data_IF_788292252491
#
_entry.id   IF_788292252491
#
_cell.length_a   1.000
_cell.length_b   1.000
_cell.length_c   1.000
_cell.angle_alpha   90.00
_cell.angle_beta   90.00
_cell.angle_gamma   90.00
#
_symmetry.space_group_name_H-M   'P 1'
#
loop_
_entity.id
_entity.type
_entity.pdbx_description
1 polymer ?
#
# COMPACT_ATOMS: atom_id res chain seq x y z
N UNK A 1 -16.39 -30.29 28.14
CA UNK A 1 -16.97 -28.74 27.62
C UNK A 1 -15.85 -28.02 26.62
N UNK A 2 -16.60 -27.63 25.73
CA UNK A 2 -15.89 -27.23 24.36
C UNK A 2 -16.19 -25.36 24.56
N UNK A 3 -15.09 -24.81 25.04
CA UNK A 3 -15.26 -23.43 24.69
C UNK A 3 -15.31 -22.70 23.20
N UNK A 4 -16.54 -21.94 23.18
CA UNK A 4 -16.40 -21.34 21.77
C UNK A 4 -15.41 -19.78 21.39
N UNK A 5 -14.39 -20.08 20.69
CA UNK A 5 -13.64 -19.38 20.39
C UNK A 5 -14.32 -18.28 19.79
N UNK A 6 -14.70 -17.19 20.30
CA UNK A 6 -15.31 -16.02 20.08
C UNK A 6 -14.45 -15.55 18.95
N UNK A 7 -14.86 -15.09 17.26
CA UNK A 7 -13.92 -14.84 16.37
C UNK A 7 -13.95 -12.95 16.84
N UNK A 8 -12.48 -12.67 16.05
CA UNK A 8 -11.80 -11.90 16.72
C UNK A 8 -12.57 -10.62 15.75
N UNK A 9 -13.26 -9.43 16.24
CA UNK A 9 -13.72 -8.49 15.36
C UNK A 9 -12.87 -7.70 15.10
N UNK A 10 -12.89 -6.88 13.80
CA UNK A 10 -12.14 -6.06 13.78
C UNK A 10 -12.67 -4.36 14.20
N UNK A 11 -10.86 -3.76 14.11
CA UNK A 11 -11.97 -2.66 14.77
C UNK A 11 -13.06 -1.56 14.33
N UNK A 12 -13.52 -1.47 15.21
CA UNK A 12 -14.90 -0.50 15.01
C UNK A 12 -16.46 -1.38 14.92
N UNK A 13 -16.39 -2.71 14.90
CA UNK A 13 -17.76 -3.28 13.96
C UNK A 13 -18.56 -3.79 15.40
N UNK A 14 -19.55 -3.78 15.86
CA UNK A 14 -20.52 -4.32 16.26
C UNK A 14 -20.70 -5.20 15.99
N UNK A 15 -20.83 -7.05 16.60
CA UNK A 15 -21.03 -8.17 15.83
C UNK A 15 -22.73 -8.17 15.39
N UNK A 16 -23.42 -7.38 15.92
CA UNK A 16 -24.93 -7.62 15.77
C UNK A 16 -25.16 -6.86 14.50
N UNK A 17 -24.16 -5.89 14.12
CA UNK A 17 -24.91 -5.54 12.79
C UNK A 17 -24.59 -5.40 11.37
N UNK A 18 -24.26 -7.04 10.81
CA UNK A 18 -23.97 -7.83 10.05
C UNK A 18 -25.06 -8.84 9.96
N UNK A 19 -25.65 -8.85 8.59
CA UNK A 19 -26.26 -10.27 8.43
C UNK A 19 -25.82 -11.08 7.35
N UNK A 20 -25.73 -12.34 7.71
CA UNK A 20 -25.21 -13.39 6.80
C UNK A 20 -25.93 -13.64 5.64
N UNK A 21 -26.13 -13.51 4.47
CA UNK A 21 -27.06 -13.53 3.30
C UNK A 21 -25.99 -14.57 2.22
N UNK A 22 -26.77 -15.02 1.06
CA UNK A 22 -26.27 -16.04 -0.06
C UNK A 22 -26.17 -15.19 -1.10
N UNK A 23 -25.48 -15.40 -1.64
CA UNK A 23 -24.69 -14.68 -3.01
C UNK A 23 -26.43 -14.27 -3.72
N UNK A 24 -26.42 -15.43 -3.95
CA UNK A 24 -27.80 -15.41 -4.92
C UNK A 24 -28.52 -14.17 -4.42
N UNK A 25 -28.69 -13.42 -3.30
CA UNK A 25 -29.63 -12.89 -2.63
C UNK A 25 -28.88 -11.04 -2.92
N UNK A 26 -27.86 -11.02 -3.88
CA UNK A 26 -27.36 -9.66 -3.80
C UNK A 26 -28.14 -8.85 -5.44
N UNK A 27 -28.30 -8.23 -5.05
CA UNK A 27 -29.09 -6.98 -5.83
C UNK A 27 -27.70 -6.67 -6.97
N UNK A 28 -27.27 -6.71 -7.87
CA UNK A 28 -26.37 -6.26 -8.85
C UNK A 28 -26.95 -4.97 -9.25
N UNK A 29 -25.85 -3.78 -9.11
CA UNK A 29 -25.73 -2.32 -9.58
C UNK A 29 -25.95 -1.93 -8.28
N UNK A 30 -26.08 -2.07 -7.25
CA UNK A 30 -26.59 -1.45 -5.68
C UNK A 30 -24.65 -1.22 -5.03
N UNK A 31 -24.85 -0.30 -4.94
CA UNK A 31 -23.70 0.98 -4.67
C UNK A 31 -23.74 0.32 -3.09
N UNK A 32 -22.93 0.20 -2.07
CA UNK A 32 -22.39 -0.80 -0.77
C UNK A 32 -22.14 0.47 0.03
N UNK A 33 -22.34 1.00 0.80
CA UNK A 33 -21.82 1.95 1.87
C UNK A 33 -20.89 1.15 2.97
N UNK A 34 -21.25 0.22 3.11
CA UNK A 34 -20.51 -0.71 3.83
C UNK A 34 -19.62 -1.90 3.15
N UNK A 35 -18.32 -1.88 4.05
CA UNK A 35 -17.26 -3.16 3.52
C UNK A 35 -18.35 -4.67 3.69
N UNK A 36 -17.99 -5.53 2.75
CA UNK A 36 -18.22 -6.98 2.67
C UNK A 36 -17.48 -7.72 3.24
N UNK A 37 -17.63 -9.09 3.76
CA UNK A 37 -16.64 -10.11 4.25
C UNK A 37 -17.71 -11.51 4.18
N UNK A 38 -16.27 -12.32 4.41
CA UNK A 38 -16.43 -14.01 4.04
C UNK A 38 -17.62 -14.79 5.01
N UNK A 39 -18.94 -15.29 4.62
CA UNK A 39 -19.70 -15.70 5.64
C UNK A 39 -19.49 -16.94 5.78
N UNK A 40 -19.05 -17.84 5.57
CA UNK A 40 -18.55 -19.01 5.58
C UNK A 40 -18.22 -19.54 7.44
N UNK A 41 -19.16 -20.45 7.76
CA UNK A 41 -18.96 -20.55 9.32
C UNK A 41 -17.68 -21.06 9.93
N UNK A 42 -16.94 -20.83 10.91
CA UNK A 42 -15.61 -21.03 11.48
C UNK A 42 -14.41 -20.23 10.25
N UNK A 43 -14.87 -19.47 9.79
CA UNK A 43 -13.59 -18.32 9.31
C UNK A 43 -13.51 -17.01 9.66
N UNK A 44 -12.34 -16.69 9.77
CA UNK A 44 -11.65 -15.13 10.06
C UNK A 44 -12.58 -14.64 9.11
N UNK A 45 -13.29 -13.43 9.52
CA UNK A 45 -14.06 -12.49 8.72
C UNK A 45 -13.30 -11.66 7.53
N UNK A 46 -12.93 -12.37 6.56
CA UNK A 46 -11.55 -12.00 5.79
C UNK A 46 -12.79 -10.78 4.95
N UNK A 47 -12.22 -9.40 4.75
CA UNK A 47 -12.53 -8.37 3.44
C UNK A 47 -12.26 -9.18 2.34
N UNK A 48 -14.27 -8.94 1.79
CA UNK A 48 -14.41 -9.52 0.29
C UNK A 48 -14.74 -8.26 -0.25
N UNK A 49 -14.88 -7.22 -0.08
CA UNK A 49 -15.42 -5.74 -0.58
C UNK A 49 -15.16 -4.63 0.15
N UNK A 50 -14.70 -3.45 -0.13
CA UNK A 50 -14.67 -2.46 0.53
C UNK A 50 -15.85 -1.31 0.47
N UNK A 51 -16.22 -0.72 1.14
CA UNK A 51 -17.26 0.50 0.94
C UNK A 51 -17.29 1.10 -0.13
N UNK A 52 -17.96 1.40 -0.49
CA UNK A 52 -18.28 2.46 -1.77
C UNK A 52 -18.43 1.87 -3.04
N UNK A 53 -18.15 0.74 -3.26
CA UNK A 53 -17.85 -0.20 -4.32
C UNK A 53 -19.28 -0.78 -4.65
N UNK A 54 -19.44 -0.95 -6.22
CA UNK A 54 -20.82 -1.39 -6.60
C UNK A 54 -20.41 -2.84 -7.11
N UNK A 55 -21.84 -3.59 -7.04
CA UNK A 55 -21.55 -4.83 -7.21
C UNK A 55 -21.78 -4.80 -8.80
N UNK A 56 -21.21 -5.36 -9.09
CA UNK A 56 -20.37 -5.51 -10.51
C UNK A 56 -21.34 -6.82 -10.63
N UNK A 57 -21.37 -7.96 -11.93
CA UNK A 57 -21.47 -9.13 -11.90
C UNK A 57 -20.29 -10.17 -11.95
N UNK A 58 -18.95 -9.80 -12.29
CA UNK A 58 -17.95 -10.16 -12.10
C UNK A 58 -17.16 -10.37 -11.27
N UNK A 59 -17.47 -9.53 -10.17
CA UNK A 59 -17.56 -9.45 -8.58
C UNK A 59 -17.86 -11.07 -7.85
N UNK A 60 -19.47 -10.92 -8.55
CA UNK A 60 -20.11 -12.65 -7.81
C UNK A 60 -19.60 -13.75 -8.45
N UNK A 61 -19.24 -13.67 -9.62
CA UNK A 61 -18.98 -14.79 -10.63
C UNK A 61 -17.47 -15.06 -10.29
N UNK A 62 -16.67 -14.25 -9.24
CA UNK A 62 -15.24 -14.29 -8.57
C UNK A 62 -15.59 -14.83 -7.34
N UNK A 63 -16.26 -14.39 -6.85
CA UNK A 63 -16.48 -14.73 -5.49
C UNK A 63 -17.12 -16.62 -5.34
N UNK A 64 -17.89 -16.77 -6.22
CA UNK A 64 -18.67 -18.11 -6.52
C UNK A 64 -17.26 -19.15 -7.22
N UNK A 65 -16.52 -18.71 -8.11
CA UNK A 65 -15.42 -19.72 -8.55
C UNK A 65 -14.10 -19.80 -7.45
N UNK A 66 -14.30 -19.02 -5.95
CA UNK A 66 -13.55 -19.09 -4.99
C UNK A 66 -14.67 -20.02 -3.41
N UNK A 67 -15.31 -20.85 -4.49
CA UNK A 67 -16.19 -21.35 -3.22
C UNK A 67 -16.68 -20.37 -2.08
N UNK A 68 -16.84 -19.22 -2.36
CA UNK A 68 -17.77 -18.47 -1.60
C UNK A 68 -19.01 -18.27 -1.77
N UNK A 69 -19.80 -18.81 -1.11
CA UNK A 69 -22.07 -18.50 -1.08
C UNK A 69 -22.76 -17.73 -0.46
N UNK A 70 -21.64 -17.56 0.98
CA UNK A 70 -22.28 -16.47 1.95
C UNK A 70 -21.51 -15.41 2.51
N UNK A 71 -22.10 -14.50 2.31
CA UNK A 71 -20.67 -13.01 2.89
C UNK A 71 -21.80 -12.26 3.78
N UNK A 72 -21.29 -11.67 4.85
CA UNK A 72 -21.91 -10.90 6.17
C UNK A 72 -22.11 -9.31 5.08
N UNK A 73 -22.90 -8.93 5.16
CA UNK A 73 -23.59 -7.53 4.97
C UNK A 73 -24.32 -6.76 5.67
N UNK A 74 -23.53 -5.70 5.78
CA UNK A 74 -24.08 -4.79 7.16
C UNK A 74 -25.38 -4.32 6.86
N UNK A 75 -26.55 -4.65 7.98
CA UNK A 75 -27.86 -4.14 8.05
C UNK A 75 -28.45 -3.56 7.11
N UNK A 76 -27.79 -2.17 7.19
CA UNK A 76 -28.22 -1.30 6.45
C UNK A 76 -28.17 -0.97 4.75
N UNK A 77 -26.96 -1.57 4.83
CA UNK A 77 -26.96 -2.06 3.33
C UNK A 77 -28.34 -3.26 3.00
N UNK A 78 -28.09 -4.08 3.61
CA UNK A 78 -28.83 -4.98 3.36
C UNK A 78 -30.34 -5.16 3.09
N UNK A 79 -30.84 -4.00 4.10
CA UNK A 79 -32.34 -3.28 3.65
C UNK A 79 -32.58 -2.44 2.75
N UNK A 80 -31.34 -2.30 2.05
CA UNK A 80 -31.68 -1.45 0.31
C UNK A 80 -31.51 -2.41 -0.25
N UNK A 81 -30.51 -3.66 -0.50
CA UNK A 81 -30.37 -4.32 -1.16
C UNK A 81 -31.77 -5.03 -1.47
N UNK A 82 -32.69 -5.75 -0.15
CA UNK A 82 -33.24 -6.39 -0.05
C UNK A 82 -34.47 -5.89 -0.55
N UNK A 83 -35.33 -4.49 0.13
CA UNK A 83 -36.07 -3.71 -0.69
C UNK A 83 -35.85 -3.47 -2.21
N UNK A 84 -34.91 -3.41 -2.94
CA UNK A 84 -34.87 -3.34 -4.54
C UNK A 84 -35.02 -4.48 -5.11
N UNK A 85 -35.40 -5.62 -4.50
CA UNK A 85 -35.84 -6.96 -5.07
C UNK A 85 -37.35 -7.01 -5.07
N UNK A 86 -38.16 -6.24 -4.00
CA UNK A 86 -39.28 -6.21 -3.99
C UNK A 86 -39.80 -5.26 -4.96
N UNK A 87 -38.97 -4.18 -5.58
CA UNK A 87 -39.37 -3.35 -6.51
C UNK A 87 -39.36 -3.66 -7.90
N UNK A 88 -38.44 -4.47 -8.08
CA UNK A 88 -38.11 -4.67 -9.52
C UNK A 88 -39.35 -5.86 -10.05
N UNK A 89 -40.24 -6.46 -9.05
CA UNK A 89 -41.57 -7.17 -9.10
C UNK A 89 -42.38 -6.46 -9.58
N UNK A 90 -42.72 -4.83 -9.37
CA UNK A 90 -43.74 -4.22 -9.15
C UNK A 90 -42.94 -2.87 -9.42
N UNK A 91 -42.53 -2.59 -11.18
CA UNK A 91 -43.13 -1.22 -11.96
C UNK A 91 -42.29 -1.36 -13.50
N UNK A 92 -43.05 -1.47 -14.10
CA UNK A 92 -42.89 -0.61 -15.33
C UNK A 92 -42.29 0.86 -15.15
N UNK A 93 -41.19 1.00 -16.18
CA UNK A 93 -40.60 2.06 -16.05
C UNK A 93 -41.29 3.71 -16.71
N UNK A 94 -40.93 4.30 -16.08
CA UNK A 94 -40.64 5.57 -17.11
C UNK A 94 -39.47 6.15 -16.84
N UNK A 95 -38.72 6.70 -17.73
CA UNK A 95 -37.39 7.36 -17.95
C UNK A 95 -37.53 8.74 -17.20
N UNK A 96 -36.27 9.14 -16.53
CA UNK A 96 -36.47 10.12 -15.97
C UNK A 96 -34.87 10.80 -16.23
N UNK A 97 -34.50 11.82 -17.52
CA UNK A 97 -33.60 12.82 -17.32
C UNK A 97 -33.01 13.76 -16.03
N UNK A 98 -32.19 13.64 -15.83
CA UNK A 98 -31.31 14.67 -14.90
C UNK A 98 -30.27 15.12 -15.26
N UNK A 99 -30.21 16.53 -15.68
CA UNK A 99 -29.66 18.09 -16.21
C UNK A 99 -28.50 17.71 -14.78
N UNK A 100 -27.28 17.36 -15.06
CA UNK A 100 -26.51 18.01 -14.08
C UNK A 100 -26.04 18.96 -14.79
N UNK A 101 -25.11 20.33 -13.96
CA UNK A 101 -24.92 21.11 -14.84
C UNK A 101 -23.13 20.80 -14.58
N UNK A 102 -22.53 21.40 -15.47
CA UNK A 102 -20.60 21.25 -15.86
C UNK A 102 -20.26 22.49 -15.05
N UNK A 103 -19.13 21.78 -14.22
CA UNK A 103 -18.53 23.13 -13.79
C UNK A 103 -18.02 23.73 -14.73
N UNK A 104 -17.88 24.33 -15.40
CA UNK A 104 -16.74 25.37 -16.30
C UNK A 104 -16.16 25.65 -15.75
N UNK A 105 -14.83 25.05 -16.48
CA UNK A 105 -13.37 25.41 -16.12
C UNK A 105 -13.01 27.04 -16.01
N UNK A 106 -11.93 26.94 -14.36
CA UNK A 106 -10.96 28.21 -14.47
C UNK A 106 -9.67 27.50 -14.27
N UNK A 107 -9.02 26.48 -15.63
CA UNK A 107 -7.83 26.40 -14.94
C UNK A 107 -7.33 27.71 -15.97
N UNK A 108 -6.54 28.48 -15.30
CA UNK A 108 -5.23 29.49 -15.72
C UNK A 108 -4.27 29.20 -16.80
N UNK A 109 -4.32 29.61 -18.08
CA UNK A 109 -3.61 29.15 -19.09
C UNK A 109 -1.90 28.56 -18.47
N UNK A 110 -1.82 26.95 -18.62
CA UNK A 110 -0.87 26.67 -18.98
C UNK A 110 -1.07 25.55 -20.15
N UNK A 111 -0.18 26.08 -20.89
CA UNK A 111 -0.23 25.26 -22.45
C UNK A 111 -0.29 23.82 -21.87
N UNK A 112 -1.54 23.30 -22.70
CA UNK A 112 -1.75 21.67 -23.12
C UNK A 112 -0.64 21.06 -24.11
N UNK A 113 0.19 20.71 -23.12
CA UNK A 113 1.08 19.93 -24.12
C UNK A 113 0.15 18.46 -24.08
N UNK A 114 -0.11 18.24 -25.34
CA UNK A 114 -1.26 17.10 -25.61
C UNK A 114 -0.19 15.84 -25.62
N UNK A 115 0.96 15.08 -25.08
CA UNK A 115 1.76 14.23 -24.55
C UNK A 115 0.95 13.24 -23.74
N UNK A 116 0.17 12.34 -24.70
CA UNK A 116 -0.23 11.18 -23.93
C UNK A 116 0.88 10.83 -22.61
N UNK A 117 0.13 10.22 -21.66
CA UNK A 117 0.73 10.06 -20.70
C UNK A 117 1.79 9.33 -20.92
N UNK A 118 3.24 9.32 -20.17
CA UNK A 118 4.64 8.38 -20.43
C UNK A 118 4.25 7.16 -20.46
N UNK A 119 3.21 6.99 -19.54
CA UNK A 119 3.27 5.21 -18.75
C UNK A 119 2.07 4.47 -20.07
N UNK A 120 1.71 4.83 -21.01
CA UNK A 120 0.58 4.20 -21.82
C UNK A 120 1.71 3.59 -23.14
N UNK A 121 2.75 3.21 -22.69
CA UNK A 121 3.55 2.57 -23.52
C UNK A 121 4.16 1.22 -22.71
N UNK A 122 4.35 1.58 -21.23
CA UNK A 122 5.25 0.69 -20.28
C UNK A 122 4.64 -0.57 -20.50
N UNK A 123 5.59 -1.71 -20.36
CA UNK A 123 5.54 -2.90 -20.97
C UNK A 123 6.93 -3.13 -19.58
N UNK A 124 6.17 -4.84 -19.10
CA UNK A 124 7.03 -5.36 -18.52
C UNK A 124 8.66 -5.63 -18.82
N UNK A 125 9.27 -5.27 -18.37
CA UNK A 125 10.93 -5.75 -19.31
C UNK A 125 10.34 -7.54 -19.04
N UNK A 126 10.79 -8.26 -20.40
CA UNK A 126 10.77 -9.88 -20.65
C UNK A 126 11.83 -10.20 -20.02
N UNK A 127 12.97 -8.89 -19.87
CA UNK A 127 14.14 -10.12 -19.48
C UNK A 127 14.92 -9.75 -17.92
N UNK A 128 13.46 -9.35 -17.00
CA UNK A 128 13.31 -8.21 -15.70
C UNK A 128 13.71 -9.38 -14.67
N UNK A 129 14.71 -9.38 -13.64
CA UNK A 129 14.88 -10.68 -12.55
C UNK A 129 13.93 -11.06 -12.33
N UNK A 130 12.78 -10.67 -11.99
CA UNK A 130 11.32 -11.47 -11.91
C UNK A 130 10.92 -12.90 -13.00
N UNK A 131 11.12 -12.62 -14.10
CA UNK A 131 11.61 -13.45 -15.56
C UNK A 131 12.16 -14.23 -15.21
N UNK A 132 13.56 -14.22 -14.68
CA UNK A 132 14.22 -15.24 -14.36
C UNK A 132 14.21 -15.86 -13.71
N UNK A 133 13.72 -16.15 -12.38
CA UNK A 133 12.69 -17.04 -11.56
C UNK A 133 12.42 -17.87 -11.91
N UNK A 134 12.36 -19.13 -11.62
CA UNK A 134 11.59 -20.12 -11.75
C UNK A 134 10.88 -20.07 -10.37
N UNK A 135 9.36 -20.04 -10.61
CA UNK A 135 8.35 -19.91 -9.88
C UNK A 135 8.16 -21.63 -9.26
N UNK A 136 8.32 -21.54 -7.56
CA UNK A 136 8.22 -22.72 -7.27
C UNK A 136 6.80 -23.44 -7.29
N UNK A 137 6.78 -24.33 -7.63
CA UNK A 137 6.06 -25.61 -7.78
C UNK A 137 5.11 -26.09 -6.38
N UNK A 138 5.49 -25.56 -5.86
CA UNK A 138 4.98 -26.08 -4.06
C UNK A 138 3.45 -25.49 -3.93
N UNK A 139 2.58 -26.22 -2.79
CA UNK A 139 1.34 -25.69 -2.22
C UNK A 139 2.03 -24.72 -1.87
N UNK A 140 0.97 -23.25 -1.68
CA UNK A 140 1.57 -22.09 -1.93
C UNK A 140 1.29 -21.81 -0.04
N UNK A 141 1.94 -22.24 0.69
CA UNK A 141 1.69 -22.36 2.10
C UNK A 141 2.44 -23.08 3.11
N UNK A 142 4.04 -23.13 2.53
CA UNK A 142 4.95 -23.55 3.62
C UNK A 142 5.15 -23.22 4.77
N UNK A 143 4.38 -23.87 6.20
CA UNK A 143 4.88 -23.12 7.28
C UNK A 143 6.03 -22.90 7.41
N UNK A 144 7.32 -23.97 7.04
CA UNK A 144 8.84 -23.23 8.15
C UNK A 144 9.35 -22.44 6.99
N UNK A 145 8.67 -21.98 5.22
CA UNK A 145 9.23 -20.34 5.12
C UNK A 145 8.31 -19.87 5.66
N UNK A 146 7.10 -19.73 5.94
CA UNK A 146 6.52 -18.46 6.56
C UNK A 146 6.85 -18.33 7.62
N UNK A 147 7.35 -18.93 8.49
CA UNK A 147 8.23 -18.91 9.25
C UNK A 147 9.43 -17.88 9.41
N UNK A 148 10.09 -18.98 8.46
CA UNK A 148 11.65 -18.22 8.33
C UNK A 148 11.63 -16.47 7.59
N UNK A 149 10.37 -16.64 6.71
CA UNK A 149 9.96 -15.29 5.97
C UNK A 149 9.75 -14.01 6.99
N UNK A 150 9.15 -14.48 8.52
CA UNK A 150 8.56 -13.78 9.51
C UNK A 150 9.99 -13.62 9.99
N UNK A 151 10.64 -14.50 10.66
CA UNK A 151 11.95 -13.87 11.37
C UNK A 151 12.90 -13.15 10.68
N UNK A 152 12.97 -13.28 9.28
CA UNK A 152 13.73 -12.54 8.28
C UNK A 152 13.26 -10.96 8.44
N UNK A 153 12.27 -10.74 8.38
CA UNK A 153 11.17 -9.77 8.35
C UNK A 153 11.49 -8.94 9.84
N UNK A 154 11.31 -9.83 10.92
CA UNK A 154 11.43 -9.32 12.10
C UNK A 154 13.08 -8.41 12.34
N UNK A 155 13.84 -9.55 11.73
CA UNK A 155 15.46 -8.52 11.73
C UNK A 155 15.67 -7.89 11.26
N UNK A 156 14.65 -7.35 9.92
CA UNK A 156 15.14 -6.51 8.95
C UNK A 156 14.34 -5.21 9.53
N UNK A 157 12.94 -5.26 10.40
CA UNK A 157 12.90 -4.09 11.53
C UNK A 157 13.42 -3.61 12.88
N UNK A 158 13.99 -4.80 13.29
CA UNK A 158 15.20 -4.32 14.14
C UNK A 158 16.53 -3.69 13.51
N UNK A 159 16.83 -4.18 12.06
CA UNK A 159 18.06 -3.45 11.66
C UNK A 159 17.64 -2.25 11.03
N UNK A 160 16.50 -1.97 10.29
CA UNK A 160 15.95 -0.59 10.18
C UNK A 160 15.80 0.33 11.71
N UNK A 161 15.62 -0.31 12.49
CA UNK A 161 15.21 0.60 13.50
C UNK A 161 16.83 0.80 14.18
N UNK A 162 17.56 0.22 14.19
CA UNK A 162 18.98 0.54 14.47
C UNK A 162 19.26 1.36 13.72
N UNK A 163 19.63 1.08 12.57
CA UNK A 163 20.36 1.94 11.36
C UNK A 163 19.55 3.53 11.45
N UNK A 164 18.15 3.45 11.58
CA UNK A 164 17.73 5.18 11.69
C UNK A 164 17.72 5.83 13.05
N UNK A 165 17.61 5.20 14.34
CA UNK A 165 18.15 5.30 15.93
C UNK A 165 19.57 5.80 15.34
N UNK A 166 20.73 5.20 15.29
CA UNK A 166 21.84 5.50 15.10
C UNK A 166 22.55 6.81 13.83
N UNK A 167 21.56 6.88 12.90
CA UNK A 167 21.70 8.15 12.26
C UNK A 167 21.24 9.50 12.77
N UNK A 168 20.28 9.48 13.38
CA UNK A 168 19.75 10.41 14.20
C UNK A 168 20.68 10.56 15.54
N UNK A 169 20.86 9.96 16.21
CA UNK A 169 21.70 10.18 17.30
C UNK A 169 23.33 10.76 16.96
N UNK A 170 23.58 9.76 16.17
CA UNK A 170 25.30 9.62 16.21
C UNK A 170 25.70 10.05 14.68
N UNK A 171 24.78 10.88 14.06
CA UNK A 171 24.78 11.23 12.22
C UNK A 171 26.05 10.22 11.92
N UNK A 172 26.02 8.70 11.61
CA UNK A 172 27.01 8.06 11.29
C UNK A 172 26.05 6.98 10.90
N UNK A 173 26.27 6.10 9.87
CA UNK A 173 26.07 4.85 9.16
C UNK A 173 26.83 3.95 8.41
N UNK A 174 25.77 2.42 9.09
CA UNK A 174 26.73 0.93 8.87
C UNK A 174 26.05 1.15 7.26
N UNK A 175 25.88 1.64 5.94
CA UNK A 175 25.71 1.25 4.62
C UNK A 175 25.88 -0.03 4.86
N UNK A 176 26.77 -1.06 4.99
CA UNK A 176 26.25 -2.62 4.61
C UNK A 176 25.78 -2.88 5.25
N UNK A 177 25.12 -2.54 6.36
CA UNK A 177 23.56 -3.25 7.43
C UNK A 177 22.52 -2.83 6.21
N UNK A 178 22.77 -1.90 5.66
CA UNK A 178 21.85 -1.23 4.73
C UNK A 178 21.46 -1.88 3.64
N UNK A 179 22.69 -2.53 2.61
CA UNK A 179 23.00 -2.93 1.31
C UNK A 179 23.05 -4.70 2.23
N UNK A 180 22.70 -5.51 3.27
CA UNK A 180 22.74 -6.68 3.56
C UNK A 180 21.03 -6.75 3.45
N UNK A 181 20.54 -6.11 4.09
CA UNK A 181 19.31 -5.70 3.88
C UNK A 181 18.37 -6.05 2.93
N UNK A 182 18.89 -5.37 2.06
CA UNK A 182 18.40 -4.72 0.79
C UNK A 182 19.11 -6.17 -0.40
N UNK A 183 20.20 -6.65 -0.08
CA UNK A 183 20.65 -8.22 -0.71
C UNK A 183 19.34 -9.09 -0.10
N UNK A 184 19.59 -9.27 1.00
CA UNK A 184 18.10 -10.31 1.85
C UNK A 184 17.06 -10.42 1.04
N UNK A 185 16.55 -9.24 0.40
CA UNK A 185 15.15 -9.00 -0.02
C UNK A 185 15.30 -9.53 -1.60
N UNK A 186 16.52 -9.92 -1.90
CA UNK A 186 16.60 -9.89 -3.32
C UNK A 186 16.60 -11.03 -3.52
N UNK A 187 17.11 -12.17 -2.24
CA UNK A 187 17.30 -13.35 -2.54
C UNK A 187 15.53 -13.76 -1.85
N UNK A 188 14.82 -13.21 -0.85
CA UNK A 188 13.75 -13.27 -0.71
C UNK A 188 12.50 -13.77 -1.94
N UNK A 189 12.68 -12.19 -2.84
CA UNK A 189 11.88 -11.80 -4.06
C UNK A 189 12.12 -13.37 -4.92
N UNK A 190 13.53 -13.68 -5.19
CA UNK A 190 13.63 -14.96 -6.02
C UNK A 190 13.14 -16.35 -5.69
N UNK A 191 13.33 -16.49 -3.87
CA UNK A 191 12.67 -17.52 -3.24
C UNK A 191 11.18 -17.66 -2.99
N UNK A 192 10.46 -16.45 -2.68
CA UNK A 192 8.92 -17.02 -2.88
C UNK A 192 8.54 -15.24 -2.50
N UNK A 193 8.25 -14.68 -4.18
CA UNK A 193 7.69 -13.58 -4.34
C UNK A 193 6.27 -13.17 -3.32
N UNK A 194 5.54 -14.27 -3.36
CA UNK A 194 4.07 -13.94 -3.03
C UNK A 194 4.35 -13.73 -1.42
N UNK A 195 4.92 -15.01 -1.07
CA UNK A 195 5.22 -14.68 0.64
C UNK A 195 6.19 -13.67 1.09
N UNK A 196 6.96 -13.37 -0.13
CA UNK A 196 7.44 -11.59 0.34
C UNK A 196 6.81 -10.17 -0.04
N UNK A 197 5.68 -10.92 -0.71
CA UNK A 197 4.71 -9.16 -1.13
C UNK A 197 4.22 -9.34 0.32
N UNK A 198 3.37 -10.22 0.63
CA UNK A 198 2.53 -10.98 1.82
C UNK A 198 2.50 -10.29 3.02
N UNK A 199 4.09 -10.02 3.18
CA UNK A 199 4.68 -9.40 4.50
C UNK A 199 4.55 -7.78 4.05
N UNK A 200 5.42 -7.80 2.87
CA UNK A 200 5.98 -6.56 2.25
C UNK A 200 4.48 -5.16 2.87
N UNK A 201 3.39 -5.70 2.58
CA UNK A 201 1.77 -5.42 2.43
C UNK A 201 1.07 -5.90 3.47
N UNK A 202 1.52 -5.98 4.78
CA UNK A 202 1.00 -6.51 6.15
C UNK A 202 0.67 -5.18 6.38
N UNK A 203 -0.79 -5.01 7.37
CA UNK A 203 -0.90 -3.53 7.65
C UNK A 203 0.29 -2.87 8.85
N UNK A 204 0.58 -1.93 8.44
CA UNK A 204 1.63 -1.44 8.98
C UNK A 204 1.15 -1.14 10.69
N UNK A 205 2.31 -1.97 11.43
CA UNK A 205 1.87 -2.13 13.12
C UNK A 205 2.75 -1.33 13.65
N UNK A 206 2.69 -1.42 14.56
CA UNK A 206 4.05 -0.63 15.18
C UNK A 206 4.95 -0.66 15.10
N UNK A 207 6.48 0.54 15.83
CA UNK A 207 7.36 0.52 15.35
C UNK A 207 7.62 1.18 14.24
N UNK A 208 6.62 2.35 13.99
CA UNK A 208 7.07 3.43 12.85
C UNK A 208 8.22 4.09 13.20
N UNK A 209 9.07 4.41 12.73
CA UNK A 209 8.82 4.54 11.23
C UNK A 209 9.86 3.46 10.06
N UNK A 210 10.41 2.71 11.35
CA UNK A 210 11.21 1.42 10.66
C UNK A 210 10.44 0.60 10.42
N UNK A 211 9.52 -0.06 10.80
CA UNK A 211 8.67 -1.81 9.84
C UNK A 211 7.89 -0.27 8.46
N UNK A 212 7.90 0.53 8.52
CA UNK A 212 7.44 1.45 7.34
C UNK A 212 8.37 1.45 5.99
N UNK A 213 9.65 1.92 6.76
CA UNK A 213 10.71 2.03 5.96
C UNK A 213 11.23 0.33 5.24
N UNK A 214 10.74 -0.72 6.41
CA UNK A 214 11.28 -1.86 5.69
C UNK A 214 10.05 -2.07 4.67
N UNK A 215 9.14 -2.39 5.00
CA UNK A 215 8.03 -2.21 3.85
C UNK A 215 7.73 -2.20 2.59
N UNK A 216 7.86 -0.31 2.47
CA UNK A 216 8.37 0.46 1.51
C UNK A 216 9.71 -0.11 0.93
N UNK A 217 10.78 -0.69 1.19
CA UNK A 217 11.40 -1.15 0.85
C UNK A 217 11.37 -2.15 0.07
N UNK A 218 10.68 -3.38 0.41
CA UNK A 218 10.21 -4.60 0.09
C UNK A 218 8.99 -4.49 -1.37
N UNK A 219 8.52 -3.35 -0.99
CA UNK A 219 7.35 -3.53 -2.24
C UNK A 219 8.07 -2.78 -3.55
N UNK A 220 9.05 -1.66 -3.26
CA UNK A 220 9.53 -0.86 -3.88
C UNK A 220 10.25 -1.74 -5.01
N UNK A 221 10.90 -2.49 -4.15
CA UNK A 221 12.51 -3.46 -4.79
C UNK A 221 11.43 -4.36 -5.36
N UNK A 222 10.30 -4.94 -5.44
CA UNK A 222 9.45 -5.51 -6.13
C UNK A 222 9.03 -5.43 -7.49
N UNK A 223 8.51 -3.79 -7.15
CA UNK A 223 7.94 -3.21 -8.59
C UNK A 223 9.53 -2.71 -9.16
N UNK A 224 10.88 -2.32 -8.75
CA UNK A 224 11.52 -2.02 -9.44
C UNK A 224 12.25 -3.39 -10.29
N UNK A 225 12.33 -4.46 -9.26
CA UNK A 225 12.35 -5.58 -10.12
C UNK A 225 11.52 -6.34 -11.35
N UNK A 226 10.73 -6.12 -11.62
CA UNK A 226 9.66 -6.10 -12.53
C UNK A 226 10.23 -5.31 -13.49
N UNK A 227 10.03 -4.08 -13.27
CA UNK A 227 10.94 -2.99 -14.36
C UNK A 227 12.08 -3.13 -14.72
N UNK A 228 13.05 -4.15 -14.30
CA UNK A 228 13.97 -4.24 -14.70
C UNK A 228 15.33 -3.64 -14.33
N UNK A 229 15.40 -2.77 -13.29
CA UNK A 229 16.55 -2.17 -12.59
C UNK A 229 17.50 -3.35 -12.34
N UNK A 230 18.81 -3.08 -12.55
CA UNK A 230 19.91 -3.71 -12.32
C UNK A 230 19.98 -4.23 -10.75
N UNK A 231 20.60 -4.93 -10.16
CA UNK A 231 21.19 -5.80 -9.06
C UNK A 231 21.70 -4.49 -8.05
N UNK A 232 22.46 -3.70 -8.51
CA UNK A 232 23.18 -2.60 -7.74
C UNK A 232 22.06 -1.62 -7.27
N UNK A 233 21.14 -0.76 -8.80
CA UNK A 233 19.89 -0.48 -8.67
C UNK A 233 19.23 -0.66 -7.16
N UNK A 234 19.01 -1.94 -7.17
CA UNK A 234 17.82 -2.14 -6.42
C UNK A 234 18.46 -2.26 -5.07
N UNK A 235 19.49 -2.68 -4.94
CA UNK A 235 20.58 -2.10 -3.64
C UNK A 235 20.14 -0.67 -2.97
N UNK A 236 20.74 0.24 -4.04
CA UNK A 236 20.67 1.18 -3.56
C UNK A 236 19.23 1.85 -3.20
N UNK A 237 18.30 1.57 -4.02
CA UNK A 237 16.57 1.54 -3.44
C UNK A 237 16.26 1.12 -1.90
N UNK A 238 16.45 0.17 -2.21
CA UNK A 238 16.60 -0.79 -0.96
C UNK A 238 17.26 0.08 0.46
N UNK A 239 18.46 0.92 0.39
CA UNK A 239 19.03 1.76 1.17
C UNK A 239 18.36 3.12 1.57
N UNK A 240 17.63 3.60 0.22
CA UNK A 240 17.03 4.92 -0.09
C UNK A 240 16.23 4.49 0.78
N UNK A 241 14.94 3.46 0.41
CA UNK A 241 13.84 2.98 1.24
C UNK A 241 14.06 3.00 3.01
N UNK A 242 15.01 2.35 3.43
CA UNK A 242 14.69 2.38 4.80
C UNK A 242 15.18 3.49 5.62
N UNK A 243 15.95 4.88 4.56
CA UNK A 243 16.24 5.25 5.72
C UNK A 243 15.60 7.09 5.44
N UNK A 244 14.07 6.61 4.68
CA UNK A 244 13.75 7.60 3.64
C UNK A 244 13.00 8.57 4.95
N UNK A 245 12.47 7.95 5.77
CA UNK A 245 11.85 8.54 7.10
C UNK A 245 12.62 8.43 8.83
N UNK A 246 14.04 8.49 8.22
CA UNK A 246 14.27 8.99 9.73
C UNK A 246 14.10 10.25 10.13
N UNK A 247 14.47 11.10 9.54
CA UNK A 247 13.75 12.62 9.75
C UNK A 247 12.27 12.66 10.95
N UNK A 248 11.26 11.62 10.32
CA UNK A 248 10.22 11.80 11.32
C UNK A 248 10.83 11.61 12.72
N UNK A 249 11.69 10.90 13.39
CA UNK A 249 12.13 10.78 14.51
C UNK A 249 12.93 12.04 15.40
N UNK A 250 12.52 13.45 14.78
CA UNK A 250 12.70 14.63 14.58
C UNK A 250 11.54 15.67 14.73
N UNK A 251 10.51 15.18 14.53
CA UNK A 251 9.02 15.88 14.43
C UNK A 251 8.66 15.02 15.91
N UNK A 252 7.75 16.44 16.38
CA UNK A 252 6.83 15.96 17.70
C UNK A 252 6.28 14.82 18.23
N UNK A 253 6.57 13.95 18.80
CA UNK A 253 5.31 12.72 19.45
C UNK A 253 4.03 13.25 19.19
N UNK A 254 3.82 14.26 19.70
CA UNK A 254 2.15 14.49 19.84
C UNK A 254 1.82 14.95 18.30
N UNK A 255 2.41 15.13 17.25
CA UNK A 255 2.02 15.54 16.26
C UNK A 255 1.49 14.32 15.52
N UNK A 256 2.53 13.09 15.30
CA UNK A 256 2.88 12.17 15.19
C UNK A 256 1.43 11.12 15.74
N UNK A 257 1.21 11.42 16.93
CA UNK A 257 -0.05 10.68 17.58
C UNK A 257 -1.54 11.39 17.34
N UNK A 258 -1.17 12.37 16.70
CA UNK A 258 -2.62 13.13 16.32
C UNK A 258 -3.54 12.49 15.49
N UNK A 259 -5.06 12.26 16.26
CA UNK A 259 -5.94 11.55 15.75
C UNK A 259 -6.78 12.25 14.73
N UNK A 260 -6.84 13.38 14.83
CA UNK A 260 -7.78 14.50 14.59
C UNK A 260 -7.22 14.92 12.87
N UNK A 261 -7.44 15.86 12.32
CA UNK A 261 -6.97 16.71 10.97
C UNK A 261 -6.00 17.43 11.60
N UNK A 262 -4.59 17.48 10.94
CA UNK A 262 -3.52 17.84 11.05
C UNK A 262 -4.01 19.80 10.51
N UNK A 263 -3.36 20.78 11.50
CA UNK A 263 -3.35 21.95 10.70
C UNK A 263 -2.53 21.73 9.54
N UNK A 264 -2.48 23.04 9.22
CA UNK A 264 -1.72 23.74 8.09
C UNK A 264 -0.18 23.34 8.59
N UNK A 265 0.11 23.94 9.84
CA UNK A 265 1.52 24.41 10.49
C UNK A 265 1.54 22.84 10.77
N UNK A 266 0.83 22.13 11.44
CA UNK A 266 1.58 20.57 11.87
C UNK A 266 1.83 20.07 10.10
N UNK A 267 0.73 20.04 9.43
CA UNK A 267 1.11 19.30 8.43
C UNK A 267 2.47 19.51 7.26
N UNK A 268 3.17 20.97 7.20
CA UNK A 268 4.22 21.70 7.25
C UNK A 268 5.39 21.36 7.81
N UNK A 269 5.39 20.99 9.26
CA UNK A 269 6.32 20.63 10.05
C UNK A 269 6.24 18.75 9.98
N UNK A 270 5.55 18.48 9.69
CA UNK A 270 5.56 16.90 9.02
C UNK A 270 6.46 16.53 7.62
N UNK A 271 6.00 17.66 7.14
CA UNK A 271 6.72 17.60 5.58
C UNK A 271 8.28 18.18 5.33
N UNK A 272 8.92 18.52 6.22
CA UNK A 272 10.19 18.47 6.55
C UNK A 272 10.87 17.19 6.74
N UNK A 273 10.40 16.44 7.29
CA UNK A 273 11.24 14.52 7.20
C UNK A 273 12.00 14.53 6.18
N UNK A 274 11.47 14.68 5.22
CA UNK A 274 12.90 14.20 3.78
C UNK A 274 13.80 15.08 4.07
N UNK A 275 13.59 16.61 4.21
CA UNK A 275 14.76 17.90 4.60
C UNK A 275 15.77 17.54 5.41
N UNK A 276 15.12 16.89 7.08
CA UNK A 276 15.74 16.18 8.03
C UNK A 276 16.29 14.83 8.03
N UNK A 277 16.07 13.87 6.88
CA UNK A 277 16.46 12.89 6.53
C UNK A 277 17.74 13.29 5.52
N UNK A 278 17.61 13.80 4.84
CA UNK A 278 18.66 14.00 3.79
C UNK A 278 19.63 14.82 4.26
N UNK A 279 19.48 15.64 5.50
CA UNK A 279 20.86 16.42 5.68
C UNK A 279 21.60 15.48 6.91
N UNK A 280 21.26 14.44 7.62
CA UNK A 280 21.70 13.47 8.20
C UNK A 280 22.63 13.00 7.56
N UNK A 281 22.12 12.44 6.14
CA UNK A 281 23.24 11.67 5.20
C UNK A 281 24.01 12.87 4.45
N UNK A 282 23.98 13.99 4.78
CA UNK A 282 24.87 14.74 3.69
C UNK A 282 26.45 14.89 3.88
N UNK A 283 26.85 14.49 5.14
CA UNK A 283 28.22 14.37 5.15
C UNK A 283 28.71 13.04 5.07
N UNK A 284 27.80 11.86 4.81
CA UNK A 284 28.20 10.50 4.95
C UNK A 284 28.21 9.82 3.74
N UNK A 285 29.74 9.96 3.01
CA UNK A 285 30.52 9.80 2.00
C UNK A 285 30.13 8.44 1.22
N UNK A 286 29.72 7.17 2.51
CA UNK A 286 29.79 5.56 1.90
C UNK A 286 28.30 5.76 2.05
N UNK A 287 27.30 6.49 1.58
CA UNK A 287 25.82 6.86 1.29
C UNK A 287 25.25 6.81 -0.11
N UNK A 288 24.91 5.52 -1.14
CA UNK A 288 24.78 5.89 -2.37
C UNK A 288 24.10 7.15 -3.09
N UNK A 289 24.36 7.58 -3.88
CA UNK A 289 23.94 8.90 -4.62
C UNK A 289 22.82 8.49 -4.59
N UNK A 290 22.25 7.18 -5.04
CA UNK A 290 20.27 7.39 -5.86
C UNK A 290 19.76 7.21 -4.24
N UNK A 291 20.50 6.74 -3.37
CA UNK A 291 19.73 6.51 -1.95
C UNK A 291 19.67 7.96 -1.30
N UNK A 292 20.21 9.01 -1.51
CA UNK A 292 20.28 10.16 -1.12
C UNK A 292 19.05 11.05 -2.22
N UNK A 293 18.98 10.71 -3.00
CA UNK A 293 17.87 11.10 -3.91
C UNK A 293 16.67 10.83 -3.72
N UNK A 294 16.06 9.78 -3.25
CA UNK A 294 15.04 8.71 -2.66
C UNK A 294 14.82 9.39 -1.58
N UNK A 295 15.99 9.26 -0.62
CA UNK A 295 15.50 10.09 0.76
C UNK A 295 14.65 11.51 0.49
N UNK A 296 15.03 12.67 -0.47
CA UNK A 296 15.16 13.80 -0.58
C UNK A 296 13.53 13.52 -1.61
N UNK A 297 13.46 12.93 -2.14
CA UNK A 297 12.58 13.37 -3.37
C UNK A 297 11.46 12.18 -3.62
N UNK A 298 11.25 11.10 -2.55
CA UNK A 298 9.88 10.03 -2.27
C UNK A 298 8.72 10.71 -2.54
N UNK A 299 8.74 11.92 -1.55
CA UNK A 299 7.39 12.63 -1.57
C UNK A 299 6.97 13.89 -2.40
N UNK A 300 8.17 14.09 -3.57
CA UNK A 300 7.78 14.63 -4.72
C UNK A 300 6.60 14.09 -6.10
N UNK A 301 6.46 14.56 -6.81
CA UNK A 301 4.82 14.04 -7.45
C UNK A 301 5.07 14.58 -8.43
N UNK A 302 4.51 13.98 -9.59
CA UNK A 302 4.90 13.61 -11.32
C UNK A 302 4.59 15.02 -11.92
N UNK A 303 3.63 15.86 -11.09
CA UNK A 303 2.19 17.17 -11.77
C UNK A 303 3.20 18.27 -10.24
N UNK A 304 4.25 18.02 -9.73
CA UNK A 304 4.64 19.27 -9.22
C UNK A 304 3.97 19.58 -7.81
N UNK A 305 3.12 18.86 -7.47
CA UNK A 305 1.91 19.08 -6.04
C UNK A 305 2.82 18.40 -5.09
N UNK A 306 3.95 17.64 -5.04
CA UNK A 306 4.86 17.00 -4.01
C UNK A 306 5.73 18.29 -3.09
N UNK A 307 6.36 17.67 -2.25
CA UNK A 307 7.70 18.20 -1.63
C UNK A 307 8.62 17.10 -1.32
N UNK A 308 9.91 18.04 -0.87
CA UNK A 308 9.70 19.22 0.04
C UNK A 308 10.36 20.40 -1.23
N UNK A 309 10.28 20.14 -2.52
CA UNK A 309 10.56 20.93 -3.48
C UNK A 309 9.79 21.51 -4.38
N UNK A 310 8.86 20.74 -4.87
CA UNK A 310 7.61 20.90 -5.87
C UNK A 310 8.15 20.06 -7.10
N UNK A 311 9.06 19.07 -7.27
CA UNK A 311 9.67 18.83 -8.69
C UNK A 311 9.06 18.26 -9.30
N UNK A 312 9.18 18.37 -10.63
CA UNK A 312 7.67 17.63 -11.51
C UNK A 312 8.44 16.83 -12.51
N UNK A 313 7.92 15.55 -13.16
CA UNK A 313 8.07 14.69 -13.95
C UNK A 313 9.68 14.23 -14.24
N UNK A 314 10.82 14.79 -14.82
CA UNK A 314 12.02 13.97 -15.13
C UNK A 314 12.66 14.73 -14.36
N UNK A 315 12.45 16.05 -13.37
CA UNK A 315 13.56 16.20 -12.20
C UNK A 315 13.11 15.59 -11.29
N UNK A 316 12.42 14.36 -10.81
CA UNK A 316 12.84 13.48 -9.50
C UNK A 316 12.92 11.88 -10.02
N UNK A 317 14.05 11.78 -9.51
CA UNK A 317 15.18 10.31 -9.20
C UNK A 317 14.15 9.72 -9.94
N UNK A 318 14.51 8.44 -10.88
CA UNK A 318 14.04 7.42 -11.41
C UNK A 318 13.16 6.17 -10.15
N UNK A 319 14.24 5.70 -9.40
CA UNK A 319 14.34 5.33 -7.99
C UNK A 319 13.38 5.88 -6.96
N UNK A 320 13.32 6.96 -7.04
CA UNK A 320 12.61 8.04 -5.78
C UNK A 320 11.23 8.06 -6.41
N UNK A 321 10.73 7.90 -7.80
CA UNK A 321 9.17 7.46 -8.21
C UNK A 321 8.86 5.88 -8.13
N UNK A 322 9.86 5.39 -8.38
CA UNK A 322 9.40 3.75 -7.65
C UNK A 322 9.52 3.79 -6.10
N UNK A 323 9.67 4.36 -5.79
CA UNK A 323 10.02 4.13 -3.99
C UNK A 323 8.26 5.24 -3.30
N UNK A 324 8.27 6.18 -4.50
CA UNK A 324 6.79 7.33 -4.08
C UNK A 324 5.73 6.12 -4.19
N UNK A 325 5.67 5.46 -5.20
CA UNK A 325 4.61 4.47 -5.63
C UNK A 325 4.21 3.53 -4.27
N UNK A 326 5.14 2.62 -4.05
CA UNK A 326 5.72 1.82 -2.67
C UNK A 326 4.83 2.84 -1.87
N UNK A 327 5.93 3.65 -1.09
CA UNK A 327 5.15 4.30 0.14
C UNK A 327 4.03 4.58 0.51
N UNK A 328 3.20 5.38 -1.22
CA UNK A 328 1.98 5.90 -1.17
C UNK A 328 1.23 4.60 -1.50
N UNK A 329 1.24 3.52 -1.52
CA UNK A 329 0.45 2.14 -1.85
C UNK A 329 0.82 2.23 0.47
N UNK A 330 1.60 1.80 0.30
CA UNK A 330 1.35 1.19 2.11
C UNK A 330 0.62 2.26 3.32
N UNK A 331 0.70 3.90 2.60
CA UNK A 331 -0.31 5.15 3.31
C UNK A 331 -1.05 4.89 3.55
N UNK A 332 -2.12 3.76 2.16
CA UNK A 332 -3.62 3.85 1.59
C UNK A 332 -3.87 2.37 2.48
N UNK A 333 -3.51 1.65 2.95
CA UNK A 333 -3.57 -0.11 3.66
C UNK A 333 -3.27 0.12 4.92
#
# INVERSE_FOLDING_TARGET
MAVAAAATVAPGMSADDYVCVALSQLAIGSRLQSPVYDGRPGRQRQLLLSAGKQLAPSYLDNLKRRGIETVLIHRNDWRCISQADKRRQNLKQPARRTDRPSVTEKAGETTKTNAKPSWAGWKVEANSFIHQLQPIELPHRDPGRMEAFQKSYEAGVKCATSLIKILVRERELNTDAAIRVSDQHLREVAEDVDEFLHRGAAPVGSDYPSRHSLQTAMLATSIATIMGYSRDELLELGCGCLLHDAGMLLVSPELLSSTGHLSAVDRLEIQKHPIYSANMLHNLRDVPHAARHIVYQMHERMNGSGYPRGRSGPQIHPLARVAAVADTYLALI
#
